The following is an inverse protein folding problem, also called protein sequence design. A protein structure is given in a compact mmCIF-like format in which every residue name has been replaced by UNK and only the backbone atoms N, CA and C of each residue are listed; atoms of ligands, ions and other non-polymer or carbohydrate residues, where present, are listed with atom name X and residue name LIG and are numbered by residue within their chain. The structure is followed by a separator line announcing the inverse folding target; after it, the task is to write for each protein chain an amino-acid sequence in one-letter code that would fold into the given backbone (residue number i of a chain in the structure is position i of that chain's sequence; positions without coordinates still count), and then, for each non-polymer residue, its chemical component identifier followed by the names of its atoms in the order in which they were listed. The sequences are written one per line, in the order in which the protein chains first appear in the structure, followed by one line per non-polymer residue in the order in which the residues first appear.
data_IF_908817996411
#
_entry.id   IF_908817996411
#
_cell.length_a   1.000
_cell.length_b   1.000
_cell.length_c   1.000
_cell.angle_alpha   90.00
_cell.angle_beta   90.00
_cell.angle_gamma   90.00
#
_symmetry.space_group_name_H-M   'P 1'
#
loop_
_entity.id
_entity.type
_entity.pdbx_description
1 polymer ?
#
# COMPACT_ATOMS: atom_id res chain seq x y z
N UNK A 1 64.06 -42.23 -37.31
CA UNK A 1 64.36 -40.67 -36.08
C UNK A 1 63.55 -39.26 -36.72
N UNK A 2 62.81 -38.81 -36.51
CA UNK A 2 62.43 -37.52 -36.10
C UNK A 2 60.80 -37.03 -35.85
N UNK A 3 60.24 -37.35 -34.88
CA UNK A 3 58.78 -37.13 -34.25
C UNK A 3 58.03 -35.81 -34.48
N UNK A 4 56.86 -36.58 -35.13
CA UNK A 4 55.30 -35.84 -35.12
C UNK A 4 55.70 -34.48 -34.09
N UNK A 5 54.77 -33.26 -34.71
CA UNK A 5 54.20 -32.90 -33.76
C UNK A 5 52.97 -32.28 -35.08
N UNK A 6 51.82 -32.21 -35.34
CA UNK A 6 50.72 -31.74 -36.32
C UNK A 6 50.29 -30.92 -34.84
N UNK A 7 49.86 -29.91 -34.76
CA UNK A 7 48.73 -28.73 -33.73
C UNK A 7 47.85 -28.72 -34.30
N UNK A 8 46.53 -29.55 -34.34
CA UNK A 8 45.04 -28.29 -33.68
C UNK A 8 44.69 -27.98 -33.16
N UNK A 9 44.50 -26.67 -33.81
CA UNK A 9 43.44 -25.86 -32.95
C UNK A 9 42.12 -25.76 -32.98
N UNK A 10 41.43 -26.23 -32.10
CA UNK A 10 40.01 -26.35 -32.32
C UNK A 10 39.49 -24.84 -31.04
N UNK A 11 39.00 -24.36 -32.08
CA UNK A 11 38.21 -23.43 -31.81
C UNK A 11 36.79 -23.62 -31.26
N UNK A 12 36.83 -22.93 -29.80
CA UNK A 12 35.81 -23.54 -28.91
C UNK A 12 34.58 -22.16 -29.30
N UNK A 13 33.35 -22.30 -30.11
CA UNK A 13 32.84 -21.48 -30.39
C UNK A 13 32.06 -20.95 -28.85
N UNK A 14 32.43 -20.51 -28.24
CA UNK A 14 31.26 -19.50 -26.94
C UNK A 14 30.13 -18.90 -27.20
N UNK A 15 29.37 -19.70 -27.35
CA UNK A 15 27.84 -19.03 -27.51
C UNK A 15 27.84 -18.15 -26.27
N UNK A 16 28.22 -17.01 -26.45
CA UNK A 16 27.53 -15.98 -25.70
C UNK A 16 25.71 -15.88 -25.35
N UNK A 17 25.50 -16.37 -24.77
CA UNK A 17 23.94 -16.98 -24.57
C UNK A 17 23.87 -15.49 -23.44
N UNK A 18 23.32 -14.55 -24.45
CA UNK A 18 23.14 -12.74 -24.07
C UNK A 18 21.50 -13.55 -23.48
N UNK A 19 20.80 -13.76 -22.34
CA UNK A 19 19.30 -13.77 -22.33
C UNK A 19 18.96 -12.26 -22.75
N UNK A 20 17.90 -12.20 -23.24
CA UNK A 20 17.21 -10.79 -23.20
C UNK A 20 17.00 -10.07 -22.09
N UNK A 21 17.15 -8.73 -21.80
CA UNK A 21 16.83 -7.72 -20.81
C UNK A 21 15.65 -8.47 -20.30
N UNK A 22 15.75 -8.98 -19.21
CA UNK A 22 14.59 -8.95 -18.92
C UNK A 22 13.69 -7.75 -18.43
N UNK A 23 12.81 -7.40 -19.12
CA UNK A 23 11.82 -6.30 -19.11
C UNK A 23 11.46 -6.52 -17.65
N UNK A 24 11.74 -5.77 -17.10
CA UNK A 24 12.11 -5.22 -15.66
C UNK A 24 10.62 -4.47 -15.28
N UNK A 25 9.92 -5.19 -14.02
CA UNK A 25 8.57 -3.93 -13.81
C UNK A 25 9.01 -2.51 -13.58
N UNK A 26 8.91 -1.33 -14.33
CA UNK A 26 8.96 0.67 -13.98
C UNK A 26 8.92 0.61 -12.94
N UNK A 27 9.31 1.52 -12.05
CA UNK A 27 9.16 1.80 -10.76
C UNK A 27 7.78 2.18 -10.60
N UNK A 28 6.69 2.45 -11.60
CA UNK A 28 5.63 3.19 -11.61
C UNK A 28 4.65 2.59 -12.26
N UNK A 29 4.88 1.30 -12.82
CA UNK A 29 4.02 0.29 -13.44
C UNK A 29 3.10 -0.08 -12.53
N UNK A 30 1.71 -0.01 -12.74
CA UNK A 30 0.70 -0.79 -11.91
C UNK A 30 0.68 -2.29 -11.98
N UNK A 31 0.80 -2.81 -11.33
CA UNK A 31 0.82 -4.38 -11.37
C UNK A 31 -0.56 -4.63 -11.10
N UNK A 32 -1.36 -4.24 -10.20
CA UNK A 32 -2.90 -4.60 -9.50
C UNK A 32 -3.19 -3.41 -8.94
N UNK A 33 -4.82 -3.25 -10.10
CA UNK A 33 -5.23 -2.22 -9.66
C UNK A 33 -7.10 -2.64 -9.16
N UNK A 34 -7.45 -2.47 -8.07
CA UNK A 34 -8.68 -2.70 -7.96
C UNK A 34 -9.92 -1.46 -7.21
N UNK A 35 -10.63 -0.47 -8.29
CA UNK A 35 -10.92 0.23 -7.83
C UNK A 35 -12.66 -0.03 -7.52
N UNK A 36 -13.17 0.13 -6.73
CA UNK A 36 -14.22 -0.35 -6.04
C UNK A 36 -15.24 1.09 -5.78
N UNK A 37 -16.53 1.61 -6.53
CA UNK A 37 -16.81 2.68 -6.32
C UNK A 37 -18.31 2.56 -6.07
N UNK A 38 -19.38 3.26 -5.42
CA UNK A 38 -20.96 3.54 -5.22
C UNK A 38 -20.88 5.27 -5.01
N UNK A 39 -21.94 5.44 -4.60
CA UNK A 39 -22.57 7.16 -4.58
C UNK A 39 -21.92 7.15 -3.45
N UNK A 40 -21.47 6.48 -2.22
CA UNK A 40 -21.20 7.17 -0.53
C UNK A 40 -20.03 6.69 -0.51
N UNK A 41 -19.31 5.90 -1.22
CA UNK A 41 -17.85 5.59 -0.72
C UNK A 41 -16.70 5.20 -1.82
N UNK A 42 -15.76 5.26 -1.30
CA UNK A 42 -14.59 4.58 -2.53
C UNK A 42 -13.78 3.57 -1.97
N UNK A 43 -13.49 2.66 -2.56
CA UNK A 43 -12.26 1.89 -1.96
C UNK A 43 -11.30 1.33 -3.70
N UNK A 44 -9.67 2.16 -2.89
CA UNK A 44 -9.11 1.54 -4.28
C UNK A 44 -7.88 1.55 -4.08
N UNK A 45 -7.13 0.34 -4.66
CA UNK A 45 -5.92 -0.37 -4.59
C UNK A 45 -5.11 -0.39 -5.47
N UNK A 46 -4.13 0.05 -5.50
CA UNK A 46 -2.91 -0.15 -6.66
C UNK A 46 -1.69 -0.68 -5.83
N UNK A 47 -1.28 -2.00 -6.90
CA UNK A 47 0.31 -2.59 -6.56
C UNK A 47 1.21 -2.07 -7.42
N UNK A 48 2.03 -1.28 -7.19
CA UNK A 48 3.12 -0.73 -8.34
C UNK A 48 4.43 -1.70 -7.96
N UNK A 49 5.23 -1.85 -9.31
CA UNK A 49 6.23 -2.80 -9.54
C UNK A 49 6.95 -2.38 -8.54
N UNK A 50 7.29 -1.51 -8.34
CA UNK A 50 8.58 -1.09 -7.03
C UNK A 50 8.25 -1.72 -5.61
N UNK A 51 7.08 -2.56 -5.47
CA UNK A 51 6.51 -2.80 -3.85
C UNK A 51 5.38 -2.14 -3.57
N UNK A 52 5.52 -1.08 -3.70
CA UNK A 52 4.51 -0.11 -3.46
C UNK A 52 3.00 -0.37 -3.14
N UNK A 53 2.53 -0.94 -2.06
CA UNK A 53 0.75 -0.57 -2.36
C UNK A 53 0.28 0.59 -1.50
N UNK A 54 -0.69 1.20 -2.54
CA UNK A 54 -1.57 2.17 -1.88
C UNK A 54 -3.17 1.77 -2.13
N UNK A 55 -3.41 2.39 -0.86
CA UNK A 55 -4.96 2.36 -0.95
C UNK A 55 -5.67 3.37 -0.61
N UNK A 56 -6.78 4.12 -1.36
CA UNK A 56 -7.72 5.09 -1.14
C UNK A 56 -8.90 5.17 -0.79
N UNK A 57 -9.38 5.04 0.61
CA UNK A 57 -11.08 4.46 1.09
C UNK A 57 -11.44 5.22 1.99
N UNK A 58 -12.47 5.68 1.94
CA UNK A 58 -13.43 6.26 3.14
C UNK A 58 -15.04 6.95 1.85
N UNK A 59 -15.75 7.70 2.48
CA UNK A 59 -16.87 8.19 2.20
C UNK A 59 -16.48 8.91 1.09
N UNK A 60 -16.99 9.33 -0.30
CA UNK A 60 -16.85 10.20 -1.12
C UNK A 60 -16.27 11.67 -0.99
N UNK A 61 -15.41 11.81 -1.38
CA UNK A 61 -14.63 13.52 -1.23
C UNK A 61 -14.04 13.37 0.11
N UNK A 62 -13.67 12.04 1.15
CA UNK A 62 -12.96 12.47 2.38
C UNK A 62 -12.49 11.02 2.41
N UNK A 63 -11.90 10.32 1.35
CA UNK A 63 -11.16 9.46 0.88
C UNK A 63 -9.46 9.33 1.95
N UNK A 64 -9.51 8.46 2.59
CA UNK A 64 -8.04 7.94 3.30
C UNK A 64 -6.60 7.76 2.09
N UNK A 65 -6.18 8.37 1.99
CA UNK A 65 -4.63 8.01 0.86
C UNK A 65 -3.75 7.15 2.13
N UNK A 66 -3.41 5.94 2.19
CA UNK A 66 -2.64 4.94 2.87
C UNK A 66 -1.55 4.48 2.05
N UNK A 67 -0.81 4.80 2.48
CA UNK A 67 0.97 3.81 1.74
C UNK A 67 1.35 2.48 2.50
N UNK A 68 2.07 0.95 1.76
CA UNK A 68 2.65 -0.04 2.20
C UNK A 68 3.86 -0.37 1.14
N UNK A 69 4.86 -0.09 2.16
CA UNK A 69 6.16 -1.04 1.13
C UNK A 69 6.03 -2.66 1.40
N UNK A 70 6.12 -3.54 0.70
CA UNK A 70 6.48 -4.62 0.50
C UNK A 70 7.95 -5.34 0.52
N UNK A 71 8.46 -5.93 1.13
CA UNK A 71 9.33 -6.68 0.94
C UNK A 71 10.12 -6.83 -0.49
N UNK A 72 10.65 -6.69 -1.28
CA UNK A 72 10.86 -7.44 -2.71
C UNK A 72 10.42 -9.34 -2.77
N UNK A 73 10.55 -9.48 -2.19
CA UNK A 73 10.04 -11.19 -1.82
C UNK A 73 8.53 -11.41 -1.51
N UNK A 74 8.10 -10.43 -1.02
CA UNK A 74 6.25 -10.70 -0.95
C UNK A 74 5.78 -10.17 -2.08
N UNK A 75 6.53 -8.92 -2.49
CA UNK A 75 6.05 -8.26 -4.17
C UNK A 75 5.91 -9.63 -5.27
N UNK A 76 7.26 -10.25 -5.19
CA UNK A 76 7.48 -11.63 -6.34
C UNK A 76 6.46 -12.58 -6.41
N UNK A 77 6.18 -12.94 -4.65
CA UNK A 77 5.05 -13.94 -4.54
C UNK A 77 4.02 -13.41 -5.03
N UNK A 78 2.98 -12.23 -4.69
CA UNK A 78 1.95 -12.03 -5.48
C UNK A 78 2.26 -11.61 -7.12
N UNK A 79 3.47 -11.36 -7.41
CA UNK A 79 3.15 -11.64 -9.02
C UNK A 79 3.39 -12.49 -9.67
N UNK A 80 3.81 -13.79 -9.03
CA UNK A 80 3.97 -14.68 -9.54
C UNK A 80 2.70 -15.57 -9.34
N UNK A 81 2.14 -15.26 -7.98
CA UNK A 81 0.68 -15.73 -7.76
C UNK A 81 -0.25 -15.36 -8.90
N UNK A 82 -0.17 -13.83 -9.41
CA UNK A 82 -1.15 -13.06 -10.34
C UNK A 82 -0.92 -13.97 -11.81
N UNK A 83 0.89 -14.50 -12.08
CA UNK A 83 0.80 -15.33 -13.00
C UNK A 83 0.11 -16.20 -13.40
N UNK A 84 -0.22 -17.06 -12.33
CA UNK A 84 -0.25 -18.57 -12.15
C UNK A 84 -1.80 -18.48 -12.56
N UNK A 85 -2.95 -17.44 -12.61
CA UNK A 85 -4.22 -17.31 -12.30
C UNK A 85 -4.68 -16.73 -13.93
N UNK A 86 -5.25 -17.66 -14.80
CA UNK A 86 -5.79 -17.42 -16.13
C UNK A 86 -6.80 -16.29 -15.93
N UNK A 87 -7.31 -15.18 -15.86
CA UNK A 87 -7.87 -14.04 -16.30
C UNK A 87 -8.24 -14.02 -17.93
N UNK A 88 -8.11 -14.26 -18.69
CA UNK A 88 -8.68 -14.53 -19.70
C UNK A 88 -9.55 -15.22 -20.26
N UNK A 89 -10.19 -15.93 -19.33
CA UNK A 89 -11.31 -16.64 -20.01
C UNK A 89 -12.69 -16.21 -19.09
N UNK A 90 -12.15 -15.36 -17.63
CA UNK A 90 -13.07 -15.01 -16.70
C UNK A 90 -13.75 -13.22 -17.38
N UNK A 91 -15.20 -13.89 -17.80
CA UNK A 91 -15.94 -12.76 -17.66
C UNK A 91 -16.06 -11.83 -16.90
N UNK A 92 -16.70 -10.52 -17.31
CA UNK A 92 -16.99 -9.37 -16.57
C UNK A 92 -18.51 -9.42 -16.33
N UNK A 93 -19.11 -9.29 -14.71
CA UNK A 93 -20.61 -9.32 -14.44
C UNK A 93 -20.85 -8.45 -14.89
N UNK A 94 -21.93 -8.24 -15.56
CA UNK A 94 -23.14 -7.41 -15.75
C UNK A 94 -24.16 -6.93 -14.64
N UNK A 95 -24.63 -8.27 -14.24
CA UNK A 95 -25.61 -8.33 -13.23
C UNK A 95 -25.10 -7.33 -12.26
N UNK A 96 -25.98 -6.44 -11.82
CA UNK A 96 -26.01 -5.52 -10.40
C UNK A 96 -27.23 -5.40 -9.95
N UNK A 97 -28.27 -6.15 -8.57
CA UNK A 97 -28.98 -5.23 -8.61
C UNK A 97 -28.57 -3.78 -7.63
N UNK A 98 -29.65 -3.01 -8.65
CA UNK A 98 -28.87 -1.39 -8.56
C UNK A 98 -29.35 -0.79 -6.79
N UNK A 99 -28.71 0.37 -6.36
CA UNK A 99 -28.46 0.98 -5.14
C UNK A 99 -27.51 1.86 -5.39
N UNK A 100 -27.50 2.62 -4.45
CA UNK A 100 -26.81 3.81 -3.91
C UNK A 100 -25.49 3.39 -3.31
N UNK A 101 -25.64 2.12 -2.50
CA UNK A 101 -24.53 1.84 -1.91
C UNK A 101 -23.81 0.55 -2.05
N UNK A 102 -24.59 0.28 -3.70
CA UNK A 102 -23.65 -1.16 -4.08
C UNK A 102 -22.81 -0.55 -5.03
N UNK A 103 -21.66 -1.15 -4.53
CA UNK A 103 -19.92 -1.36 -5.33
C UNK A 103 -19.77 -1.53 -6.37
N UNK A 104 -19.30 -1.13 -7.34
CA UNK A 104 -18.64 -1.29 -8.67
C UNK A 104 -17.45 -1.64 -9.15
N UNK A 105 -17.03 -2.34 -9.12
CA UNK A 105 -15.68 -2.73 -9.21
C UNK A 105 -14.71 -2.70 -10.48
N UNK A 106 -13.83 -2.19 -10.59
CA UNK A 106 -12.58 -2.77 -12.20
C UNK A 106 -11.94 -3.22 -11.22
N UNK A 107 -10.58 -4.14 -11.83
CA UNK A 107 -10.24 -4.91 -11.29
C UNK A 107 -9.35 -5.22 -13.21
N UNK A 108 -7.73 -4.23 -12.77
CA UNK A 108 -6.94 -4.19 -13.68
C UNK A 108 -5.53 -5.08 -13.10
N UNK A 109 -5.00 -6.19 -13.81
CA UNK A 109 -3.94 -6.53 -13.81
C UNK A 109 -3.12 -6.42 -15.39
N UNK A 110 -1.49 -5.80 -15.07
CA UNK A 110 -0.62 -5.82 -15.65
C UNK A 110 0.50 -6.43 -15.15
N UNK A 111 0.83 -7.11 -16.04
CA UNK A 111 1.91 -8.02 -15.90
C UNK A 111 2.91 -7.99 -17.20
N UNK A 112 4.30 -7.97 -17.23
CA UNK A 112 5.50 -8.01 -17.60
C UNK A 112 5.50 -8.95 -18.71
N UNK A 113 5.54 -8.53 -20.11
CA UNK A 113 5.00 -9.57 -21.07
C UNK A 113 4.32 -9.96 -21.65
N UNK A 114 2.93 -9.20 -20.98
CA UNK A 114 1.12 -9.32 -21.20
C UNK A 114 0.21 -8.09 -21.40
N UNK A 115 -0.52 -8.44 -21.87
CA UNK A 115 -1.07 -6.86 -22.20
C UNK A 115 -1.85 -7.23 -21.13
N UNK A 116 -2.45 -5.36 -20.50
CA UNK A 116 -3.16 -5.78 -19.25
C UNK A 116 -4.56 -6.20 -19.58
N UNK A 117 -5.09 -6.55 -18.72
CA UNK A 117 -6.33 -7.50 -18.39
C UNK A 117 -7.39 -6.08 -17.61
N UNK A 118 -8.68 -6.05 -18.16
CA UNK A 118 -9.56 -5.25 -17.09
C UNK A 118 -10.87 -5.91 -17.21
N UNK A 119 -11.48 -6.68 -16.11
CA UNK A 119 -12.65 -7.09 -15.64
C UNK A 119 -13.58 -6.25 -14.16
N UNK A 120 -14.47 -6.07 -15.18
CA UNK A 120 -15.13 -5.39 -14.32
C UNK A 120 -17.26 -6.35 -13.60
N UNK A 121 -17.25 -5.94 -12.31
CA UNK A 121 -18.55 -6.53 -11.73
C UNK A 121 -18.54 -5.67 -10.09
N UNK A 122 -19.84 -6.31 -10.11
CA UNK A 122 -20.52 -5.86 -8.77
C UNK A 122 -19.67 -6.17 -7.43
N UNK A 123 -19.84 -5.81 -6.11
CA UNK A 123 -18.98 -6.11 -5.24
C UNK A 123 -19.30 -7.15 -4.59
N UNK A 124 -21.05 -7.80 -4.67
CA UNK A 124 -21.56 -9.23 -4.13
C UNK A 124 -22.14 -9.62 -5.40
N UNK A 125 -21.80 -9.83 -6.45
CA UNK A 125 -21.77 -10.19 -7.52
C UNK A 125 -21.01 -12.09 -6.84
N UNK A 126 -21.68 -13.11 -7.94
CA UNK A 126 -21.12 -14.40 -7.73
C UNK A 126 -20.03 -13.97 -9.21
N UNK A 127 -18.45 -14.41 -8.56
CA UNK A 127 -17.56 -13.92 -9.44
C UNK A 127 -17.40 -15.57 -9.94
N UNK A 128 -16.67 -15.47 -11.09
CA UNK A 128 -15.70 -16.95 -11.44
C UNK A 128 -14.55 -17.00 -10.79
N UNK A 129 -13.80 -18.24 -11.13
CA UNK A 129 -12.95 -18.75 -9.92
C UNK A 129 -11.87 -17.61 -9.91
N UNK A 130 -11.04 -17.41 -11.47
CA UNK A 130 -10.10 -16.63 -11.17
C UNK A 130 -10.41 -15.44 -10.95
N UNK A 131 -11.39 -14.61 -11.18
CA UNK A 131 -11.67 -13.48 -10.91
C UNK A 131 -11.68 -13.31 -9.63
N UNK A 132 -12.42 -14.06 -8.49
CA UNK A 132 -12.68 -14.31 -7.12
C UNK A 132 -11.07 -14.57 -6.40
N UNK A 133 -10.58 -15.15 -7.31
CA UNK A 133 -8.69 -15.15 -6.51
C UNK A 133 -7.95 -14.15 -7.21
N UNK A 134 -7.93 -13.11 -7.94
CA UNK A 134 -7.50 -12.12 -7.73
C UNK A 134 -7.98 -11.07 -7.26
N UNK A 135 -9.33 -10.88 -6.84
CA UNK A 135 -9.97 -10.09 -6.39
C UNK A 135 -9.21 -10.17 -4.47
N UNK A 136 -9.68 -11.53 -4.30
CA UNK A 136 -9.03 -12.07 -2.88
C UNK A 136 -7.85 -11.23 -2.77
N UNK A 137 -6.82 -11.81 -3.28
CA UNK A 137 -5.35 -10.98 -2.90
C UNK A 137 -5.59 -9.74 -2.92
N UNK A 138 -6.20 -8.84 -3.80
CA UNK A 138 -5.90 -7.61 -4.06
C UNK A 138 -6.86 -6.97 -2.55
N UNK A 139 -8.15 -7.47 -2.00
CA UNK A 139 -8.93 -7.23 -0.97
C UNK A 139 -7.88 -7.43 0.06
N UNK A 140 -7.16 -8.73 0.56
CA UNK A 140 -6.31 -9.27 1.54
C UNK A 140 -5.05 -8.14 1.12
N UNK A 141 -4.37 -7.51 0.44
CA UNK A 141 -3.52 -6.69 0.50
C UNK A 141 -3.87 -5.28 0.43
N UNK A 142 -5.21 -4.50 0.26
CA UNK A 142 -5.82 -3.24 1.13
C UNK A 142 -5.96 -3.59 2.61
N UNK A 143 -6.42 -5.04 3.12
CA UNK A 143 -6.69 -4.91 4.47
C UNK A 143 -5.50 -5.12 4.90
N UNK A 144 -4.06 -5.16 4.63
CA UNK A 144 -2.94 -5.27 4.86
C UNK A 144 -2.40 -3.78 5.31
N UNK A 145 -2.53 -3.25 4.05
CA UNK A 145 -2.21 -1.86 3.96
C UNK A 145 -3.17 -0.54 4.98
N UNK A 146 -4.58 -1.07 5.14
CA UNK A 146 -5.25 -0.78 6.40
C UNK A 146 -4.61 -1.23 7.75
N UNK A 147 -4.44 -1.93 8.04
CA UNK A 147 -4.00 -2.29 9.23
C UNK A 147 -2.38 -2.08 9.36
N UNK A 148 -1.35 -1.49 8.09
CA UNK A 148 -0.61 -1.19 8.90
C UNK A 148 -0.60 0.12 8.57
N UNK A 149 -1.37 1.00 8.02
CA UNK A 149 -1.49 2.65 8.09
C UNK A 149 -2.68 2.82 9.77
N UNK A 150 -3.38 1.44 10.29
CA UNK A 150 -3.98 1.60 11.37
C UNK A 150 -2.66 1.23 12.66
N UNK A 151 -2.04 0.35 12.46
CA UNK A 151 -1.16 0.40 13.00
C UNK A 151 0.15 1.47 12.92
N UNK A 152 0.62 1.96 12.27
CA UNK A 152 1.02 2.89 12.25
C UNK A 152 0.12 4.56 12.59
N UNK A 153 -0.89 4.00 13.48
CA UNK A 153 -1.26 4.70 14.53
C UNK A 153 -0.42 4.72 15.66
N UNK A 154 0.46 5.87 15.91
CA UNK A 154 1.16 6.02 16.71
C UNK A 154 2.13 7.49 16.25
N UNK A 155 2.44 7.86 17.29
CA UNK A 155 3.60 9.23 16.76
C UNK A 155 4.71 8.46 16.10
N UNK A 156 5.28 9.42 14.77
CA UNK A 156 6.08 8.51 14.02
C UNK A 156 7.53 8.04 14.91
N UNK A 157 8.12 7.20 14.55
CA UNK A 157 9.42 6.64 15.16
C UNK A 157 10.35 7.53 15.76
N UNK A 158 10.79 8.04 16.98
CA UNK A 158 11.72 9.10 17.59
C UNK A 158 10.75 10.42 17.33
N UNK A 159 9.74 10.70 17.00
CA UNK A 159 9.22 11.85 16.94
C UNK A 159 9.52 12.63 18.36
N UNK A 160 9.89 14.20 18.13
CA UNK A 160 10.09 14.80 18.81
C UNK A 160 8.77 16.28 18.72
N UNK A 161 8.44 16.07 20.23
CA UNK A 161 7.21 17.41 19.96
C UNK A 161 7.94 18.65 20.04
N UNK A 162 7.10 18.85 18.57
CA UNK A 162 7.60 21.25 18.24
C UNK A 162 6.48 21.62 18.94
N UNK A 163 6.70 23.46 19.38
CA UNK A 163 5.80 24.25 19.38
C UNK A 163 5.19 24.12 18.67
N UNK A 164 3.57 23.73 19.25
CA UNK A 164 2.09 23.88 17.92
C UNK A 164 2.13 23.13 17.42
N UNK A 165 2.62 22.09 17.63
CA UNK A 165 2.25 20.54 17.08
C UNK A 165 0.99 20.08 17.33
N UNK A 166 -0.12 19.27 17.09
CA UNK A 166 -1.57 18.83 17.64
C UNK A 166 -1.23 17.16 18.12
N UNK A 167 -1.29 16.99 19.15
CA UNK A 167 -1.57 16.18 19.37
C UNK A 167 -3.50 15.26 19.50
N UNK A 168 -3.42 13.96 19.01
CA UNK A 168 -4.44 13.52 19.27
C UNK A 168 -4.14 12.28 20.54
N UNK A 169 -4.74 12.43 21.72
CA UNK A 169 -4.53 11.97 22.48
C UNK A 169 -5.50 10.17 22.66
N UNK A 170 -4.96 9.13 23.30
CA UNK A 170 -5.90 7.71 23.12
C UNK A 170 -7.58 7.89 23.54
N UNK A 171 -7.90 8.99 24.18
CA UNK A 171 -9.01 9.32 24.82
C UNK A 171 -9.80 9.96 23.67
N UNK A 172 -9.14 10.13 22.73
CA UNK A 172 -10.31 11.31 21.75
C UNK A 172 -9.51 12.79 22.00
N UNK A 173 -9.28 13.10 22.56
CA UNK A 173 -9.14 14.97 23.45
C UNK A 173 -7.78 15.43 22.24
N UNK A 174 -7.41 16.79 22.29
CA UNK A 174 -6.93 17.09 21.13
C UNK A 174 -6.12 17.85 22.02
N UNK A 175 -4.49 18.10 21.81
CA UNK A 175 -3.48 18.69 22.84
C UNK A 175 -2.78 19.30 21.67
N UNK A 176 -2.34 20.73 22.61
CA UNK A 176 -1.29 21.41 22.10
C UNK A 176 0.26 21.63 22.41
N UNK A 177 1.03 21.21 21.46
CA UNK A 177 2.43 21.26 22.48
C UNK A 177 2.69 22.61 22.76
N UNK A 178 2.96 22.87 23.55
CA UNK A 178 3.45 24.18 24.30
C UNK A 178 4.92 24.49 24.46
N UNK A 179 5.91 23.25 25.01
CA UNK A 179 6.70 23.81 25.07
C UNK A 179 7.47 22.47 25.51
N UNK A 180 9.07 22.27 25.80
CA UNK A 180 9.83 21.19 26.84
C UNK A 180 9.92 21.75 28.05
N UNK A 181 9.79 20.92 28.91
CA UNK A 181 10.27 21.33 30.72
C UNK A 181 11.97 22.04 30.32
N UNK A 182 12.11 22.77 31.55
CA UNK A 182 13.86 23.13 31.53
C UNK A 182 14.56 22.04 31.62
N UNK A 183 14.34 20.76 32.20
CA UNK A 183 15.31 19.49 32.19
C UNK A 183 15.38 18.67 30.75
N UNK A 184 14.50 19.09 29.90
CA UNK A 184 14.27 18.25 28.30
C UNK A 184 13.80 17.08 28.70
N UNK A 185 12.89 16.99 29.77
CA UNK A 185 12.83 14.93 30.24
C UNK A 185 11.19 15.11 30.02
N UNK A 186 10.39 16.39 29.93
CA UNK A 186 8.68 16.46 29.97
C UNK A 186 8.07 17.17 28.67
N UNK A 187 6.76 17.29 28.16
CA UNK A 187 6.50 17.71 27.30
C UNK A 187 5.15 18.78 28.02
N UNK A 188 4.87 19.75 27.69
CA UNK A 188 4.02 20.95 27.95
C UNK A 188 2.75 20.82 27.23
N UNK A 189 1.27 20.54 27.13
CA UNK A 189 0.55 20.23 26.46
C UNK A 189 -0.25 20.91 27.29
N UNK A 190 -1.08 21.75 26.48
CA UNK A 190 -2.45 22.51 26.34
C UNK A 190 -3.74 22.11 25.91
N UNK A 191 -4.94 21.76 26.38
CA UNK A 191 -5.89 20.99 25.62
C UNK A 191 -6.65 22.08 25.15
N UNK A 192 -7.19 21.56 23.46
CA UNK A 192 -8.06 22.62 22.73
C UNK A 192 -9.26 22.71 22.80
N UNK A 193 -9.52 21.57 23.88
CA UNK A 193 -10.97 21.30 23.30
C UNK A 193 -11.41 22.00 25.39
N UNK A 194 -10.14 21.51 26.09
CA UNK A 194 -10.90 21.64 27.29
C UNK A 194 -9.95 22.52 28.20
N UNK A 195 -9.86 22.75 29.27
CA UNK A 195 -9.02 24.07 29.54
C UNK A 195 -8.15 23.52 30.62
N UNK A 196 -6.92 22.55 30.17
CA UNK A 196 -6.25 22.37 31.04
C UNK A 196 -4.98 21.64 30.69
N UNK A 197 -3.57 21.62 31.39
CA UNK A 197 -2.75 21.90 30.97
C UNK A 197 -2.25 20.59 31.63
N UNK A 198 -1.43 19.61 30.44
CA UNK A 198 -1.06 18.35 30.56
C UNK A 198 0.48 18.65 30.82
N UNK A 199 1.32 17.48 31.82
CA UNK A 199 2.71 17.50 31.31
C UNK A 199 3.12 15.87 31.23
N UNK A 200 3.87 15.77 30.48
CA UNK A 200 4.18 14.27 29.71
C UNK A 200 5.26 14.11 29.65
N UNK A 201 5.94 12.70 30.27
CA UNK A 201 7.29 12.29 29.86
C UNK A 201 7.99 12.33 28.11
N UNK A 202 8.92 12.78 27.99
CA UNK A 202 9.12 12.75 26.38
C UNK A 202 9.04 11.74 26.07
N UNK A 203 9.46 10.32 26.60
CA UNK A 203 9.55 9.31 25.81
C UNK A 203 8.54 8.49 26.18
N UNK A 204 7.16 9.04 26.92
CA UNK A 204 5.52 8.31 27.14
C UNK A 204 4.60 8.85 26.35
N UNK A 205 5.21 10.11 25.01
CA UNK A 205 4.40 10.25 24.13
C UNK A 205 3.64 9.33 23.40
N UNK A 206 4.50 8.45 22.92
CA UNK A 206 4.14 7.67 21.59
C UNK A 206 2.88 6.37 22.44
N UNK A 207 3.74 6.43 23.51
CA UNK A 207 1.98 5.36 24.64
C UNK A 207 0.68 6.04 24.83
N UNK A 208 0.74 7.44 25.28
CA UNK A 208 -0.41 8.64 24.99
C UNK A 208 -0.73 8.85 24.20
N UNK A 209 -0.21 9.19 23.13
CA UNK A 209 -0.72 10.00 22.00
C UNK A 209 -0.76 9.36 20.73
N UNK A 210 -1.82 9.29 20.20
CA UNK A 210 -2.22 7.85 19.10
C UNK A 210 -1.44 9.12 17.53
N UNK A 211 -1.82 9.98 17.26
CA UNK A 211 -1.48 10.82 16.23
C UNK A 211 -1.02 12.16 16.21
N UNK A 212 -0.15 12.61 15.43
CA UNK A 212 0.40 14.53 14.87
C UNK A 212 -1.15 14.54 14.04
N UNK A 213 -1.87 15.68 14.30
CA UNK A 213 -3.09 16.28 14.10
C UNK A 213 -2.66 17.47 12.54
N UNK A 214 -2.23 17.37 11.43
CA UNK A 214 -1.83 18.38 10.26
C UNK A 214 -3.05 19.27 10.20
N UNK A 215 -4.15 19.29 10.88
CA UNK A 215 -4.63 20.12 10.07
C UNK A 215 -5.94 20.77 11.61
N UNK A 216 -5.91 20.32 12.65
CA UNK A 216 -6.30 19.89 13.83
C UNK A 216 -6.06 20.91 15.17
N UNK A 217 -5.90 22.11 15.40
CA UNK A 217 -5.71 22.96 16.14
C UNK A 217 -6.26 24.04 15.98
N UNK A 218 -7.13 24.40 15.02
CA UNK A 218 -8.08 25.74 15.05
C UNK A 218 -8.58 25.42 15.55
N UNK A 219 -9.01 26.79 16.65
CA UNK A 219 -9.96 26.49 17.51
C UNK A 219 -11.89 26.26 17.06
#
# INVERSE_FOLDING_TARGET
MSLTALFLVTLLSTSVSSSPPQEGLGRSDEILHLDCRSELARRELTLFGNGTARLRSGPLGEEKLRLFELDPGERDAIVDRLREIDLSEAESSTLSAGGSWVEICALTVELPGSAPITRSFARYDSLPLALSRVRELAVALGDRVEEAGRAAGGLPPGYRARRGDCLRRVDGHLFRVLNYTSDGKGVELEGVDQPLTVYVVADELDREYLELVTDGCRP
#
